data_IF_295422927700
#
_entry.id   IF_295422927700
#
_cell.length_a   1.000
_cell.length_b   1.000
_cell.length_c   1.000
_cell.angle_alpha   90.00
_cell.angle_beta   90.00
_cell.angle_gamma   90.00
#
_symmetry.space_group_name_H-M   'P 1'
#
loop_
_entity.id
_entity.type
_entity.pdbx_description
1 polymer ?
#
# COMPACT_ATOMS: atom_id res chain seq x y z
N UNK A 1 -39.14 24.72 18.69
CA UNK A 1 -38.61 24.06 17.82
C UNK A 1 -38.76 22.52 18.41
N UNK A 2 -39.46 21.52 18.20
CA UNK A 2 -39.28 20.13 18.03
C UNK A 2 -37.93 20.11 18.14
N UNK A 3 -37.81 18.73 19.20
CA UNK A 3 -36.43 17.58 19.34
C UNK A 3 -36.39 17.07 18.26
N UNK A 4 -36.23 16.82 17.04
CA UNK A 4 -36.24 15.43 16.28
C UNK A 4 -35.32 14.42 17.14
N UNK A 5 -36.66 13.56 17.67
CA UNK A 5 -36.01 12.20 18.01
C UNK A 5 -34.78 12.02 16.40
N UNK A 6 -33.79 12.02 16.76
CA UNK A 6 -32.80 11.07 15.43
C UNK A 6 -32.96 9.39 16.12
N UNK A 7 -34.34 8.97 15.66
CA UNK A 7 -34.58 7.78 14.89
C UNK A 7 -32.90 6.94 14.46
N UNK A 8 -32.34 6.45 15.69
CA UNK A 8 -30.94 5.70 15.17
C UNK A 8 -31.17 4.70 14.10
N UNK A 9 -31.16 4.69 12.51
CA UNK A 9 -31.33 3.78 11.53
C UNK A 9 -30.29 2.39 12.41
N UNK A 10 -30.32 1.60 13.13
CA UNK A 10 -29.26 0.88 13.64
C UNK A 10 -29.02 -0.18 12.25
N UNK A 11 -28.57 0.16 11.40
CA UNK A 11 -27.71 -0.80 9.93
C UNK A 11 -27.64 -2.38 10.51
N UNK A 12 -27.11 -2.41 11.63
CA UNK A 12 -26.82 -3.79 12.19
C UNK A 12 -27.16 -4.33 13.95
N UNK A 13 -27.32 -5.30 14.07
CA UNK A 13 -27.66 -5.30 15.59
C UNK A 13 -27.20 -6.79 15.81
N UNK A 14 -26.12 -6.62 16.78
CA UNK A 14 -25.25 -7.62 17.39
C UNK A 14 -25.24 -7.78 18.60
N UNK A 15 -25.33 -8.63 19.18
CA UNK A 15 -25.00 -9.41 20.75
C UNK A 15 -23.90 -10.01 20.73
N UNK A 16 -22.52 -9.78 21.95
CA UNK A 16 -21.38 -10.55 22.02
C UNK A 16 -21.83 -11.10 22.85
N UNK A 17 -21.73 -12.52 23.64
CA UNK A 17 -21.92 -13.41 25.21
C UNK A 17 -20.46 -13.67 25.11
N UNK A 18 -20.07 -13.06 26.08
CA UNK A 18 -18.53 -13.55 27.29
C UNK A 18 -18.85 -14.34 28.17
N UNK A 19 -18.34 -15.20 27.87
CA UNK A 19 -18.61 -16.43 29.36
C UNK A 19 -17.59 -17.56 29.27
N UNK A 20 -17.29 -17.85 30.42
CA UNK A 20 -16.75 -19.36 30.58
C UNK A 20 -17.58 -20.53 31.21
N UNK A 21 -19.06 -20.39 31.14
CA UNK A 21 -19.70 -20.96 31.89
C UNK A 21 -20.54 -21.83 30.37
N UNK A 22 -20.78 -23.36 30.05
CA UNK A 22 -21.10 -23.66 29.22
C UNK A 22 -22.79 -24.36 29.27
N UNK A 23 -23.00 -24.51 30.56
CA UNK A 23 -24.34 -24.73 31.25
C UNK A 23 -24.81 -23.62 32.07
N UNK A 24 -25.62 -22.52 31.36
CA UNK A 24 -25.65 -20.82 32.52
C UNK A 24 -26.74 -21.54 33.67
N UNK A 25 -27.13 -22.09 32.78
CA UNK A 25 -28.84 -22.97 34.23
C UNK A 25 -28.74 -24.05 34.86
N UNK A 26 -27.57 -24.50 34.57
CA UNK A 26 -27.30 -25.95 35.66
C UNK A 26 -28.11 -26.64 35.65
N UNK A 27 -28.96 -27.44 34.48
CA UNK A 27 -30.09 -28.08 34.42
C UNK A 27 -31.52 -27.96 34.98
N UNK A 28 -31.59 -26.41 35.10
CA UNK A 28 -33.18 -26.08 35.13
C UNK A 28 -33.74 -25.87 33.56
N UNK A 29 -34.59 -26.99 33.13
CA UNK A 29 -35.32 -26.79 31.99
C UNK A 29 -36.13 -25.82 31.79
N UNK A 30 -36.99 -24.97 32.34
CA UNK A 30 -37.96 -23.88 32.21
C UNK A 30 -36.87 -22.60 31.69
N UNK A 31 -35.92 -22.11 32.24
CA UNK A 31 -35.08 -21.39 32.03
C UNK A 31 -34.15 -21.59 30.71
N UNK A 32 -34.14 -22.69 30.55
CA UNK A 32 -33.45 -23.19 29.23
C UNK A 32 -34.25 -23.18 28.04
N UNK A 33 -35.50 -23.78 28.43
CA UNK A 33 -36.27 -23.11 27.05
C UNK A 33 -36.58 -21.55 27.44
N UNK A 34 -36.84 -20.88 28.34
CA UNK A 34 -37.22 -19.47 28.11
C UNK A 34 -36.13 -18.95 27.53
N UNK A 35 -35.17 -19.24 27.91
CA UNK A 35 -33.35 -18.59 26.74
C UNK A 35 -33.66 -18.94 25.89
N UNK A 36 -33.36 -19.97 24.84
CA UNK A 36 -33.60 -20.63 23.81
C UNK A 36 -34.54 -20.09 22.87
N UNK A 37 -36.27 -20.19 23.58
CA UNK A 37 -37.02 -18.98 22.62
C UNK A 37 -36.54 -17.59 22.65
N UNK A 38 -35.96 -17.05 23.73
CA UNK A 38 -35.87 -15.46 23.63
C UNK A 38 -34.00 -15.30 22.24
N UNK A 39 -33.55 -16.49 23.08
CA UNK A 39 -32.48 -16.14 21.32
C UNK A 39 -33.09 -16.51 20.02
N UNK A 40 -34.13 -17.40 19.63
CA UNK A 40 -35.06 -17.44 18.11
C UNK A 40 -35.58 -15.73 18.01
N UNK A 41 -36.32 -15.48 18.75
CA UNK A 41 -36.82 -14.04 18.73
C UNK A 41 -36.14 -13.44 18.44
N UNK A 42 -34.86 -13.15 19.12
CA UNK A 42 -34.14 -12.22 18.60
C UNK A 42 -33.31 -12.16 17.24
N UNK A 43 -33.26 -13.23 16.91
CA UNK A 43 -32.97 -13.66 15.86
C UNK A 43 -34.12 -13.52 14.57
N UNK A 44 -34.84 -13.25 14.77
CA UNK A 44 -35.47 -13.17 13.72
C UNK A 44 -36.28 -11.65 13.40
N UNK A 45 -36.07 -11.02 15.03
CA UNK A 45 -35.58 -9.32 14.79
C UNK A 45 -34.44 -8.84 13.86
N UNK A 46 -33.31 -9.88 13.61
CA UNK A 46 -32.25 -9.58 12.71
C UNK A 46 -31.40 -9.14 13.41
N UNK A 47 -31.27 -9.53 15.21
CA UNK A 47 -30.38 -9.74 15.95
C UNK A 47 -29.13 -11.24 15.85
N UNK A 48 -27.88 -10.71 15.49
CA UNK A 48 -27.19 -11.47 15.28
C UNK A 48 -26.22 -11.90 17.08
N UNK A 49 -26.55 -12.99 17.38
CA UNK A 49 -25.96 -13.58 18.56
C UNK A 49 -24.66 -14.35 18.38
N UNK A 50 -23.34 -13.61 18.79
CA UNK A 50 -22.25 -14.12 18.99
C UNK A 50 -21.40 -14.33 20.10
N UNK A 51 -21.12 -15.72 20.43
CA UNK A 51 -20.69 -16.12 21.53
C UNK A 51 -18.51 -16.28 21.40
N UNK A 52 -18.53 -15.32 22.43
CA UNK A 52 -16.95 -15.22 23.07
C UNK A 52 -16.38 -16.33 24.23
N UNK A 53 -16.51 -17.33 24.00
CA UNK A 53 -16.24 -18.56 25.42
C UNK A 53 -14.82 -18.30 25.65
N UNK A 54 -14.67 -18.31 26.59
CA UNK A 54 -13.69 -18.49 27.44
C UNK A 54 -13.22 -20.00 28.05
N UNK A 55 -11.71 -20.48 28.30
CA UNK A 55 -11.19 -21.33 28.83
C UNK A 55 -11.86 -21.55 30.29
N UNK A 56 -12.34 -23.08 30.28
CA UNK A 56 -12.65 -23.56 31.62
C UNK A 56 -11.65 -24.49 32.16
N UNK A 57 -11.20 -25.05 33.20
CA UNK A 57 -10.95 -26.41 33.44
C UNK A 57 -11.92 -26.97 33.37
N UNK A 58 -11.55 -28.08 32.37
CA UNK A 58 -12.12 -29.17 31.47
C UNK A 58 -12.51 -28.87 30.43
N UNK A 59 -12.14 -27.52 29.66
CA UNK A 59 -13.15 -27.19 28.92
C UNK A 59 -13.96 -26.73 28.16
N UNK A 60 -14.70 -26.30 27.44
CA UNK A 60 -16.00 -25.40 26.91
C UNK A 60 -16.40 -26.53 25.75
N UNK A 61 -17.92 -26.52 26.36
CA UNK A 61 -18.64 -27.22 24.90
C UNK A 61 -19.87 -26.64 24.68
N UNK A 62 -19.67 -26.52 23.00
CA UNK A 62 -20.41 -25.36 22.59
C UNK A 62 -22.25 -26.55 22.84
N UNK A 63 -21.76 -27.31 22.55
CA UNK A 63 -23.18 -28.48 22.19
C UNK A 63 -24.22 -28.42 23.38
N UNK A 64 -23.83 -28.01 24.46
CA UNK A 64 -24.59 -28.22 25.44
C UNK A 64 -25.55 -27.22 25.47
N UNK A 65 -25.39 -26.00 25.23
CA UNK A 65 -26.67 -25.39 25.20
C UNK A 65 -26.40 -24.12 24.01
N UNK A 66 -25.22 -23.36 23.69
CA UNK A 66 -25.04 -22.07 22.73
C UNK A 66 -25.24 -22.94 21.56
N UNK A 67 -24.89 -24.27 21.14
CA UNK A 67 -25.35 -24.75 19.67
C UNK A 67 -26.59 -23.73 19.24
N UNK A 68 -27.94 -24.02 20.03
CA UNK A 68 -29.06 -23.67 19.29
C UNK A 68 -28.99 -21.94 19.73
N UNK A 69 -28.38 -20.94 20.62
CA UNK A 69 -28.49 -19.38 20.81
C UNK A 69 -27.74 -18.78 19.88
N UNK A 70 -26.56 -19.36 19.63
CA UNK A 70 -25.64 -18.78 18.78
C UNK A 70 -26.11 -18.42 17.11
N UNK A 71 -25.98 -17.89 16.52
CA UNK A 71 -26.40 -17.05 15.43
C UNK A 71 -25.65 -17.99 14.33
N UNK A 72 -26.13 -18.75 13.27
CA UNK A 72 -25.44 -19.59 11.99
C UNK A 72 -24.60 -18.27 11.64
N UNK A 73 -23.31 -18.57 10.88
CA UNK A 73 -22.40 -17.80 10.83
C UNK A 73 -22.75 -17.19 9.04
N UNK A 74 -22.54 -16.08 9.20
CA UNK A 74 -22.87 -15.49 7.33
C UNK A 74 -21.77 -15.77 6.25
N UNK A 75 -21.11 -17.11 6.30
CA UNK A 75 -20.40 -17.06 5.44
C UNK A 75 -20.24 -18.94 5.68
N UNK A 76 -20.00 -19.73 4.37
CA UNK A 76 -19.56 -20.69 4.60
C UNK A 76 -18.32 -21.46 5.12
N UNK A 77 -17.57 -20.68 4.72
CA UNK A 77 -16.43 -20.21 5.45
C UNK A 77 -15.74 -20.47 6.83
N UNK A 78 -17.17 -19.21 7.39
CA UNK A 78 -17.20 -19.79 8.76
C UNK A 78 -17.52 -20.76 9.52
N UNK A 79 -18.25 -22.11 8.88
CA UNK A 79 -18.55 -22.98 9.51
C UNK A 79 -17.40 -23.93 9.89
N UNK A 80 -16.38 -23.79 9.32
CA UNK A 80 -15.14 -24.23 10.07
C UNK A 80 -14.78 -23.88 11.88
N UNK A 81 -15.33 -22.61 12.05
CA UNK A 81 -15.03 -22.14 13.45
C UNK A 81 -16.30 -22.55 14.42
N UNK A 82 -15.59 -23.55 14.58
CA UNK A 82 -16.02 -24.50 15.93
C UNK A 82 -15.18 -23.87 16.84
N UNK A 83 -15.47 -22.89 17.24
CA UNK A 83 -14.44 -22.02 17.90
C UNK A 83 -13.88 -22.89 19.29
N UNK A 84 -12.59 -22.98 19.60
CA UNK A 84 -12.11 -23.78 20.69
C UNK A 84 -12.19 -21.82 21.85
N UNK A 85 -12.32 -22.21 23.07
CA UNK A 85 -12.21 -21.63 24.16
C UNK A 85 -11.29 -20.62 23.99
N UNK A 86 -10.94 -18.84 24.14
CA UNK A 86 -9.88 -18.22 24.42
C UNK A 86 -9.25 -18.54 25.39
N UNK A 87 -8.09 -18.91 25.38
CA UNK A 87 -6.88 -18.37 26.65
C UNK A 87 -6.56 -17.60 26.80
N UNK A 88 -5.90 -16.63 25.86
CA UNK A 88 -4.98 -15.23 26.18
C UNK A 88 -6.33 -14.18 25.62
N UNK A 89 -5.93 -12.83 25.99
CA UNK A 89 -6.83 -11.37 26.14
C UNK A 89 -6.29 -11.55 24.47
N UNK A 90 -5.05 -11.50 23.60
CA UNK A 90 -4.89 -11.42 22.35
C UNK A 90 -5.59 -12.25 21.57
N UNK A 91 -6.33 -13.68 21.88
CA UNK A 91 -7.08 -14.05 20.99
C UNK A 91 -8.30 -13.52 21.21
N UNK A 92 -8.68 -13.34 22.70
CA UNK A 92 -9.87 -12.81 22.39
C UNK A 92 -10.14 -11.49 21.71
N UNK A 93 -9.28 -10.78 21.69
CA UNK A 93 -9.09 -8.94 21.27
C UNK A 93 -9.44 -9.63 19.57
N UNK A 94 -8.66 -10.24 19.01
CA UNK A 94 -8.47 -11.12 17.52
C UNK A 94 -10.06 -11.55 17.10
N UNK A 95 -10.81 -11.67 18.46
CA UNK A 95 -12.02 -12.74 17.86
C UNK A 95 -13.00 -11.34 17.71
N UNK A 96 -12.89 -11.03 18.91
CA UNK A 96 -13.62 -10.15 18.50
C UNK A 96 -13.52 -8.52 18.08
N UNK A 97 -12.46 -7.94 17.44
CA UNK A 97 -12.48 -7.54 15.99
C UNK A 97 -12.38 -8.27 14.83
N UNK A 98 -12.64 -9.35 14.24
CA UNK A 98 -12.94 -10.02 13.81
C UNK A 98 -14.47 -9.89 13.11
N UNK A 99 -15.61 -10.21 14.41
CA UNK A 99 -16.61 -10.10 14.52
C UNK A 99 -17.44 -8.71 14.55
N UNK A 100 -16.43 -7.41 15.05
CA UNK A 100 -17.16 -6.20 15.70
C UNK A 100 -17.49 -5.37 14.46
N UNK A 101 -16.47 -5.30 13.06
CA UNK A 101 -16.94 -4.84 11.99
C UNK A 101 -17.56 -5.67 11.15
N UNK A 102 -18.90 -5.12 10.22
CA UNK A 102 -19.38 -6.06 9.27
C UNK A 102 -18.68 -5.60 7.91
N UNK A 103 -18.44 -6.88 6.82
CA UNK A 103 -17.28 -6.50 5.47
C UNK A 103 -18.70 -5.19 4.80
N UNK A 104 -17.46 -4.41 4.44
CA UNK A 104 -17.84 -3.43 3.78
C UNK A 104 -17.38 -3.65 2.26
N UNK A 105 -17.63 -3.62 1.57
CA UNK A 105 -17.66 -3.64 0.06
C UNK A 105 -17.13 -2.15 -0.31
N UNK A 106 -16.11 -1.87 -0.88
CA UNK A 106 -15.65 -0.37 -1.07
C UNK A 106 -16.43 -0.08 -2.31
N UNK A 107 -16.60 -1.30 -3.44
CA UNK A 107 -17.41 -1.07 -4.58
C UNK A 107 -17.79 -2.69 -5.07
N UNK A 108 -18.87 -2.35 -5.77
CA UNK A 108 -19.05 -3.71 -6.54
C UNK A 108 -19.25 -3.32 -7.99
N UNK A 109 -18.74 -4.23 -8.84
CA UNK A 109 -18.53 -4.18 -10.30
C UNK A 109 -18.71 -5.53 -10.67
N UNK A 110 -18.71 -5.49 -12.31
CA UNK A 110 -18.50 -6.61 -12.73
C UNK A 110 -17.06 -7.12 -13.50
N UNK A 111 -16.61 -8.06 -13.17
CA UNK A 111 -15.79 -8.82 -13.91
C UNK A 111 -16.04 -9.79 -15.28
N UNK A 112 -15.54 -8.87 -16.25
CA UNK A 112 -15.93 -9.45 -17.50
C UNK A 112 -14.79 -10.81 -18.11
N UNK A 113 -15.15 -11.62 -18.03
CA UNK A 113 -13.69 -12.76 -18.78
C UNK A 113 -14.04 -13.10 -20.35
N UNK A 114 -14.78 -12.32 -21.19
CA UNK A 114 -15.42 -12.61 -22.38
C UNK A 114 -16.40 -11.69 -22.82
N UNK A 115 -16.97 -12.00 -24.22
CA UNK A 115 -18.34 -11.59 -24.49
C UNK A 115 -19.21 -12.74 -24.29
N UNK A 116 -20.09 -11.50 -23.28
CA UNK A 116 -21.23 -12.42 -22.73
C UNK A 116 -21.21 -13.16 -21.14
N UNK A 117 -19.42 -13.23 -20.87
CA UNK A 117 -19.58 -13.98 -19.77
C UNK A 117 -19.26 -12.81 -18.44
N UNK A 118 -19.69 -12.40 -17.68
CA UNK A 118 -19.83 -11.53 -16.49
C UNK A 118 -19.92 -12.43 -15.36
N UNK A 119 -19.31 -11.58 -14.09
CA UNK A 119 -20.03 -11.99 -12.93
C UNK A 119 -19.71 -10.71 -12.06
N UNK A 120 -20.58 -11.22 -10.48
CA UNK A 120 -20.35 -9.80 -9.87
C UNK A 120 -19.50 -9.84 -8.91
N UNK A 121 -18.21 -9.05 -8.72
CA UNK A 121 -17.19 -9.27 -7.68
C UNK A 121 -17.54 -7.67 -6.92
N UNK A 122 -17.10 -7.90 -5.66
CA UNK A 122 -16.78 -6.65 -4.43
C UNK A 122 -15.30 -6.96 -4.44
N UNK A 123 -14.81 -5.03 -4.01
CA UNK A 123 -13.73 -4.70 -3.89
C UNK A 123 -13.49 -4.00 -2.51
N UNK A 124 -12.71 -5.27 -1.64
CA UNK A 124 -12.86 -4.62 -0.44
C UNK A 124 -11.08 -3.99 -0.32
N UNK A 125 -11.15 -2.76 0.99
CA UNK A 125 -9.85 -2.24 1.54
C UNK A 125 -9.43 -2.84 2.64
N UNK A 126 -8.87 -3.93 2.69
CA UNK A 126 -8.37 -4.83 3.91
C UNK A 126 -7.48 -3.87 4.74
N UNK A 127 -6.27 -2.88 4.01
CA UNK A 127 -5.34 -2.36 4.69
C UNK A 127 -5.72 -0.60 3.94
N UNK A 128 -5.79 0.35 5.12
CA UNK A 128 -6.28 1.45 5.07
C UNK A 128 -5.15 2.43 5.55
N UNK A 129 -4.54 3.52 4.67
CA UNK A 129 -3.63 4.13 6.10
C UNK A 129 -4.58 5.18 6.96
N UNK A 130 -4.51 4.80 8.41
CA UNK A 130 -5.08 5.97 8.98
C UNK A 130 -4.70 7.24 9.09
N UNK A 131 -5.44 8.29 8.40
CA UNK A 131 -5.30 9.76 8.68
C UNK A 131 -5.92 10.41 9.94
N UNK A 132 -5.37 11.12 10.12
CA UNK A 132 -5.53 12.43 11.48
C UNK A 132 -6.72 12.71 11.04
N UNK A 133 -8.11 12.39 11.75
CA UNK A 133 -8.84 13.02 11.55
C UNK A 133 -9.11 14.42 11.49
N UNK A 134 -10.27 14.61 10.23
CA UNK A 134 -10.17 16.47 9.92
C UNK A 134 -10.65 17.41 11.01
N UNK A 135 -10.56 18.13 11.53
CA UNK A 135 -10.81 19.37 12.75
C UNK A 135 -12.38 19.94 12.05
N UNK A 136 -13.51 19.96 12.79
CA UNK A 136 -14.64 19.83 12.54
C UNK A 136 -14.85 21.55 13.43
N UNK A 137 -14.92 22.11 12.75
CA UNK A 137 -15.62 23.59 12.75
C UNK A 137 -16.77 23.74 13.90
N UNK A 138 -16.66 24.90 15.27
CA UNK A 138 -17.42 24.97 16.25
C UNK A 138 -17.75 26.02 16.11
N UNK A 139 -18.76 26.44 17.04
CA UNK A 139 -19.21 27.76 17.51
C UNK A 139 -18.96 27.98 18.84
N UNK A 140 -18.01 29.09 19.27
CA UNK A 140 -17.40 29.62 20.10
C UNK A 140 -17.99 29.57 21.64
N UNK A 141 -19.34 29.89 21.64
CA UNK A 141 -20.40 30.09 22.80
C UNK A 141 -20.61 28.42 23.31
N UNK A 142 -20.85 27.64 22.57
CA UNK A 142 -21.90 26.11 22.83
C UNK A 142 -21.49 24.92 22.34
N UNK A 143 -19.93 25.34 21.66
CA UNK A 143 -19.11 24.34 21.28
C UNK A 143 -20.21 22.97 19.88
N UNK A 144 -21.02 23.89 19.41
CA UNK A 144 -22.26 23.03 18.58
C UNK A 144 -21.47 23.18 16.72
N UNK A 145 -21.27 22.27 16.02
CA UNK A 145 -20.75 22.11 14.79
C UNK A 145 -21.55 22.94 14.05
N UNK A 146 -20.86 23.94 13.11
CA UNK A 146 -21.18 25.02 12.17
C UNK A 146 -20.91 23.95 10.45
N UNK A 147 -21.92 24.33 10.09
CA UNK A 147 -22.25 24.06 8.82
C UNK A 147 -21.56 25.43 7.83
N UNK A 148 -20.66 24.26 6.77
CA UNK A 148 -20.23 25.59 6.12
C UNK A 148 -21.15 25.44 4.40
N UNK A 149 -21.27 26.46 3.89
CA UNK A 149 -21.74 26.39 2.80
C UNK A 149 -20.72 26.97 1.70
N UNK A 150 -20.69 26.52 0.85
CA UNK A 150 -19.51 27.34 -0.40
C UNK A 150 -20.50 27.50 -1.11
N UNK A 151 -20.39 28.96 -1.79
CA UNK A 151 -21.45 29.38 -2.84
C UNK A 151 -20.29 30.10 -3.98
N UNK A 152 -20.19 30.65 -5.20
CA UNK A 152 -19.18 30.83 -6.21
C UNK A 152 -20.02 31.96 -6.62
N UNK A 153 -19.54 33.24 -6.71
CA UNK A 153 -20.21 34.59 -7.09
C UNK A 153 -19.55 35.01 -8.33
N UNK A 154 -20.34 35.97 -9.25
CA UNK A 154 -19.63 36.75 -10.35
C UNK A 154 -19.11 38.16 -9.47
N UNK A 155 -17.76 38.43 -9.30
CA UNK A 155 -16.95 39.40 -9.04
C UNK A 155 -17.67 40.89 -9.38
N UNK A 156 -18.09 41.32 -10.23
CA UNK A 156 -18.63 42.50 -10.39
C UNK A 156 -20.07 43.03 -9.85
N UNK A 157 -21.09 41.37 -11.32
CA UNK A 157 -22.36 41.84 -10.61
C UNK A 157 -22.52 41.07 -9.61
N UNK A 158 -22.05 40.36 -8.41
CA UNK A 158 -22.25 40.00 -7.30
C UNK A 158 -22.99 38.37 -7.21
N UNK A 159 -23.82 38.33 -8.30
CA UNK A 159 -24.74 36.83 -9.33
C UNK A 159 -23.77 36.09 -8.86
N UNK A 160 -25.38 34.90 -8.08
CA UNK A 160 -24.36 33.44 -7.63
C UNK A 160 -24.55 33.19 -9.35
N UNK A 161 -23.40 32.19 -9.22
CA UNK A 161 -22.60 31.46 -10.29
C UNK A 161 -23.26 29.96 -9.94
N UNK A 162 -24.51 29.53 -11.69
CA UNK A 162 -24.64 28.25 -11.52
C UNK A 162 -23.51 27.22 -12.21
N UNK A 163 -23.65 25.94 -12.20
CA UNK A 163 -22.43 25.09 -13.32
C UNK A 163 -22.42 25.52 -14.40
N UNK A 164 -23.72 25.78 -15.38
CA UNK A 164 -23.52 26.23 -16.59
C UNK A 164 -23.40 28.00 -17.20
N UNK A 165 -22.37 28.62 -16.10
CA UNK A 165 -22.25 29.81 -16.18
C UNK A 165 -20.63 30.07 -16.04
N UNK A 166 -20.30 29.03 -15.87
CA UNK A 166 -18.78 28.46 -15.93
C UNK A 166 -18.12 27.20 -16.58
N UNK A 167 -17.15 27.52 -17.22
CA UNK A 167 -16.29 26.71 -18.01
C UNK A 167 -15.02 26.78 -17.40
N UNK A 168 -14.09 25.60 -17.97
CA UNK A 168 -13.01 24.97 -17.42
C UNK A 168 -11.94 25.34 -17.98
N UNK A 169 -10.50 26.17 -18.32
CA UNK A 169 -9.75 26.94 -18.97
C UNK A 169 -8.46 26.38 -18.51
N UNK A 170 -7.56 25.94 -19.62
CA UNK A 170 -6.43 25.85 -18.85
C UNK A 170 -5.31 26.63 -19.98
N UNK A 171 -4.42 27.15 -19.74
CA UNK A 171 -2.86 28.03 -20.76
C UNK A 171 -2.43 27.49 -20.91
N UNK A 172 -1.88 27.18 -21.99
CA UNK A 172 -0.37 26.71 -22.62
C UNK A 172 0.28 27.87 -23.76
N UNK A 173 1.17 28.39 -23.18
CA UNK A 173 2.41 28.64 -24.20
C UNK A 173 1.68 30.60 -24.70
N UNK A 174 0.94 30.67 -23.60
CA UNK A 174 -0.47 31.93 -24.38
C UNK A 174 -1.77 31.62 -24.32
N UNK A 175 -1.73 30.33 -24.72
CA UNK A 175 -2.99 30.25 -25.45
C UNK A 175 -3.89 29.44 -24.57
N UNK A 176 -5.29 29.84 -24.29
CA UNK A 176 -6.16 29.33 -23.54
C UNK A 176 -7.08 28.68 -24.23
N UNK A 177 -7.30 27.45 -23.85
CA UNK A 177 -8.02 26.35 -23.95
C UNK A 177 -9.02 26.15 -23.08
N UNK A 178 -10.32 26.50 -23.83
CA UNK A 178 -11.81 26.17 -23.08
C UNK A 178 -12.26 25.06 -23.26
N UNK A 179 -12.30 24.53 -22.22
CA UNK A 179 -13.66 23.28 -22.03
C UNK A 179 -14.75 23.53 -21.44
N UNK A 180 -16.21 22.63 -21.88
CA UNK A 180 -17.36 22.44 -21.01
C UNK A 180 -16.80 21.54 -19.78
N UNK A 181 -17.30 21.62 -18.42
CA UNK A 181 -17.52 20.35 -17.82
C UNK A 181 -17.63 19.21 -18.39
N UNK A 182 -18.41 19.14 -19.31
CA UNK A 182 -18.74 17.69 -19.75
C UNK A 182 -17.55 16.90 -21.08
N UNK A 183 -17.10 17.92 -21.64
CA UNK A 183 -16.07 17.42 -22.63
C UNK A 183 -14.73 17.15 -21.53
N UNK A 184 -14.57 17.54 -20.46
CA UNK A 184 -13.81 16.90 -19.36
C UNK A 184 -13.84 15.85 -19.00
N UNK A 185 -15.24 15.81 -18.50
CA UNK A 185 -15.54 14.45 -18.14
C UNK A 185 -15.50 13.34 -19.65
N UNK A 186 -15.67 13.95 -20.62
CA UNK A 186 -15.60 13.12 -21.45
C UNK A 186 -14.29 12.37 -21.93
N UNK A 187 -13.49 13.21 -22.17
CA UNK A 187 -11.64 13.09 -22.00
C UNK A 187 -11.10 11.90 -20.95
N UNK A 188 -11.92 12.11 -19.81
CA UNK A 188 -11.24 11.06 -18.79
C UNK A 188 -11.97 9.59 -19.20
N UNK A 189 -13.14 9.52 -20.00
CA UNK A 189 -13.50 8.23 -19.89
C UNK A 189 -12.85 7.24 -21.20
N UNK A 190 -12.66 6.17 -20.60
CA UNK A 190 -12.04 5.27 -21.02
C UNK A 190 -12.89 4.05 -21.92
N UNK A 191 -13.07 3.29 -20.46
CA UNK A 191 -14.38 2.47 -20.40
C UNK A 191 -15.26 2.27 -18.99
N UNK A 192 -16.29 1.36 -19.01
CA UNK A 192 -17.30 1.58 -18.39
C UNK A 192 -16.71 0.81 -16.86
N UNK A 193 -17.28 1.34 -15.72
CA UNK A 193 -16.97 0.50 -14.96
C UNK A 193 -17.14 -0.31 -14.33
N UNK A 194 -15.67 -1.73 -13.87
CA UNK A 194 -15.58 -2.53 -14.26
C UNK A 194 -14.47 -3.07 -14.34
N UNK A 195 -13.77 -4.74 -14.54
CA UNK A 195 -13.01 -5.57 -14.31
C UNK A 195 -12.83 -6.45 -15.70
N UNK A 196 -12.35 -5.84 -16.54
CA UNK A 196 -12.09 -6.35 -18.14
C UNK A 196 -11.09 -7.47 -17.84
N UNK A 197 -11.29 -8.93 -17.64
CA UNK A 197 -9.91 -9.71 -18.06
C UNK A 197 -9.00 -9.46 -19.48
N UNK A 198 -7.66 -9.07 -19.41
CA UNK A 198 -6.78 -8.88 -20.55
C UNK A 198 -6.27 -10.41 -20.65
N UNK A 199 -6.01 -11.48 -19.86
CA UNK A 199 -5.40 -11.97 -19.88
C UNK A 199 -4.43 -13.16 -18.71
N UNK A 200 -3.51 -13.88 -18.87
CA UNK A 200 -2.76 -14.75 -17.63
C UNK A 200 -1.31 -14.40 -17.97
N UNK A 201 -1.19 -14.33 -16.61
CA UNK A 201 0.76 -14.08 -16.50
C UNK A 201 1.28 -14.77 -15.68
N UNK A 202 2.11 -15.49 -16.06
CA UNK A 202 3.08 -16.53 -14.92
C UNK A 202 3.52 -15.38 -13.25
N UNK A 203 3.35 -15.96 -12.36
CA UNK A 203 3.85 -15.22 -11.19
C UNK A 203 5.33 -14.24 -10.88
N UNK A 204 5.90 -14.95 -11.38
CA UNK A 204 7.46 -14.30 -11.72
C UNK A 204 7.81 -13.52 -12.80
N UNK A 205 6.69 -13.22 -13.12
CA UNK A 205 6.96 -11.35 -14.10
C UNK A 205 6.20 -10.87 -13.00
N UNK A 206 5.78 -10.67 -12.32
CA UNK A 206 5.60 -9.75 -11.23
C UNK A 206 6.51 -9.69 -9.98
N UNK A 207 6.93 -8.03 -10.19
CA UNK A 207 7.94 -7.77 -9.34
C UNK A 207 7.69 -7.06 -8.15
N UNK A 208 8.18 -7.20 -7.16
CA UNK A 208 7.62 -6.28 -5.56
C UNK A 208 8.02 -5.04 -5.86
N UNK A 209 8.90 -4.06 -6.24
CA UNK A 209 9.40 -2.86 -6.52
C UNK A 209 8.30 -1.93 -7.66
N UNK A 210 7.23 -3.31 -8.17
CA UNK A 210 5.82 -2.55 -8.91
C UNK A 210 5.06 -2.19 -8.04
N UNK A 211 5.23 -2.08 -6.45
CA UNK A 211 3.70 -1.40 -5.72
C UNK A 211 3.80 -0.05 -6.27
N UNK A 212 2.80 -0.09 -6.62
CA UNK A 212 2.63 1.49 -6.27
C UNK A 212 1.50 2.14 -5.27
N UNK A 213 0.79 1.63 -4.75
CA UNK A 213 -0.25 1.88 -4.34
C UNK A 213 -0.78 0.37 -3.08
N UNK A 214 -1.63 0.59 -2.06
CA UNK A 214 -2.57 0.02 -1.25
C UNK A 214 -3.03 -1.17 -2.52
N UNK A 215 -2.99 -2.56 -2.30
CA UNK A 215 -4.27 -3.65 -2.67
C UNK A 215 -5.04 -3.60 -2.45
N UNK A 216 -6.49 -4.16 -2.99
CA UNK A 216 -7.81 -3.91 -3.27
C UNK A 216 -7.60 -5.56 -2.85
N UNK A 217 -8.69 -5.88 -2.24
CA UNK A 217 -9.02 -7.45 -2.39
C UNK A 217 -10.45 -7.82 -2.83
N UNK A 218 -10.54 -8.69 -3.58
CA UNK A 218 -11.92 -9.22 -5.07
C UNK A 218 -12.33 -10.39 -4.38
N UNK A 219 -13.86 -10.31 -4.10
CA UNK A 219 -14.39 -11.22 -3.86
C UNK A 219 -15.98 -11.25 -4.42
N UNK A 220 -16.48 -12.51 -4.77
CA UNK A 220 -17.58 -12.91 -5.26
C UNK A 220 -18.78 -11.94 -4.43
N UNK A 221 -19.87 -11.60 -5.55
CA UNK A 221 -20.76 -10.85 -5.17
C UNK A 221 -22.59 -12.13 -5.35
N UNK A 222 -22.44 -12.91 -4.92
CA UNK A 222 -23.75 -13.63 -5.31
C UNK A 222 -24.99 -13.15 -5.82
N UNK A 223 -25.25 -12.34 -4.49
CA UNK A 223 -26.29 -11.79 -4.39
C UNK A 223 -26.83 -10.35 -6.04
N UNK A 224 -25.51 -10.20 -6.47
CA UNK A 224 -25.89 -9.51 -7.81
C UNK A 224 -25.70 -10.33 -9.01
N UNK A 225 -25.22 -11.30 -9.01
CA UNK A 225 -25.15 -12.15 -10.10
C UNK A 225 -24.98 -13.41 -10.12
N UNK A 226 -26.02 -14.57 -9.97
CA UNK A 226 -26.14 -16.01 -9.33
C UNK A 226 -25.14 -16.78 -10.35
N UNK A 227 -24.43 -17.35 -9.73
CA UNK A 227 -23.47 -18.49 -10.43
C UNK A 227 -22.01 -17.77 -10.06
N UNK A 228 -21.44 -16.62 -9.63
CA UNK A 228 -20.46 -15.73 -9.73
C UNK A 228 -19.70 -16.24 -8.91
N UNK A 229 -20.39 -16.93 -7.09
CA UNK A 229 -19.23 -17.62 -6.71
C UNK A 229 -18.29 -19.07 -7.06
N UNK A 230 -19.78 -19.67 -8.35
CA UNK A 230 -19.22 -21.14 -8.50
C UNK A 230 -17.99 -20.75 -9.80
N UNK A 231 -17.77 -19.39 -10.55
CA UNK A 231 -17.00 -19.44 -11.63
C UNK A 231 -15.66 -18.59 -10.93
N UNK A 232 -15.94 -17.62 -9.67
CA UNK A 232 -15.09 -17.01 -9.13
C UNK A 232 -13.73 -18.50 -8.91
N UNK A 233 -14.50 -19.34 -8.10
CA UNK A 233 -13.95 -20.33 -6.84
C UNK A 233 -13.07 -21.03 -7.76
N UNK A 234 -13.59 -21.86 -9.02
CA UNK A 234 -13.12 -22.23 -10.21
C UNK A 234 -11.66 -21.35 -10.73
N UNK A 235 -11.99 -20.03 -11.16
CA UNK A 235 -10.79 -19.04 -11.55
C UNK A 235 -9.72 -19.39 -10.49
N UNK A 236 -10.03 -19.24 -9.11
CA UNK A 236 -9.08 -19.04 -7.98
C UNK A 236 -8.38 -19.90 -8.35
N UNK A 237 -8.80 -21.12 -7.84
CA UNK A 237 -8.32 -22.75 -7.55
C UNK A 237 -7.57 -22.81 -8.99
N UNK A 238 -7.76 -22.49 -10.33
CA UNK A 238 -6.82 -22.74 -11.52
C UNK A 238 -6.07 -21.76 -11.66
N UNK A 239 -6.14 -20.58 -10.87
CA UNK A 239 -4.85 -19.68 -11.09
C UNK A 239 -3.57 -20.13 -10.25
N UNK A 240 -4.18 -20.83 -8.84
CA UNK A 240 -3.44 -21.00 -8.23
C UNK A 240 -2.80 -22.00 -7.98
N UNK A 241 -3.56 -23.31 -9.28
CA UNK A 241 -2.72 -24.45 -9.45
C UNK A 241 -1.87 -24.44 -10.74
N UNK A 242 -1.87 -23.38 -11.22
CA UNK A 242 -0.95 -22.97 -12.78
C UNK A 242 -0.22 -21.89 -12.38
N UNK A 243 0.23 -21.12 -11.04
CA UNK A 243 1.09 -20.34 -10.66
C UNK A 243 1.27 -19.19 -11.43
N UNK A 244 -0.16 -18.78 -12.16
CA UNK A 244 -0.31 -17.62 -12.85
C UNK A 244 -1.44 -16.39 -11.81
N UNK A 245 -1.55 -15.61 -12.35
CA UNK A 245 -2.11 -14.36 -11.90
C UNK A 245 -3.41 -14.07 -13.38
N UNK A 246 -4.00 -13.13 -13.04
CA UNK A 246 -5.20 -12.28 -13.79
C UNK A 246 -4.22 -11.35 -14.56
N UNK A 247 -4.34 -10.44 -15.52
CA UNK A 247 -4.09 -9.45 -15.66
C UNK A 247 -5.72 -8.58 -16.29
N UNK A 248 -5.90 -7.77 -15.47
CA UNK A 248 -7.11 -7.12 -16.08
C UNK A 248 -6.62 -5.55 -16.07
N UNK A 249 -7.92 -4.87 -16.60
CA UNK A 249 -8.24 -3.28 -16.57
C UNK A 249 -8.89 -2.86 -15.63
N UNK A 250 -8.98 -1.86 -14.83
CA UNK A 250 -9.41 -1.58 -13.65
C UNK A 250 -9.95 -0.16 -13.47
N UNK A 251 -11.37 0.03 -14.36
CA UNK A 251 -11.82 1.43 -13.56
C UNK A 251 -13.27 1.48 -13.01
N UNK A 252 -12.86 2.11 -11.74
CA UNK A 252 -13.63 2.09 -10.54
C UNK A 252 -14.67 2.77 -10.70
N UNK A 253 -15.00 3.83 -11.09
CA UNK A 253 -15.82 4.67 -11.48
C UNK A 253 -16.14 5.50 -12.94
N UNK A 254 -17.41 6.03 -13.26
CA UNK A 254 -17.29 6.46 -14.12
C UNK A 254 -16.41 7.90 -14.46
N UNK A 255 -16.36 7.83 -16.20
CA UNK A 255 -15.55 9.18 -16.50
C UNK A 255 -14.00 9.15 -15.39
N UNK A 256 -13.34 7.83 -15.48
CA UNK A 256 -12.29 7.81 -14.78
C UNK A 256 -11.80 7.23 -15.95
N UNK A 257 -9.88 7.38 -15.79
CA UNK A 257 -9.13 6.59 -16.32
C UNK A 257 -8.99 5.55 -15.59
N UNK A 258 -8.76 4.45 -16.49
CA UNK A 258 -8.59 2.55 -16.87
C UNK A 258 -7.23 2.57 -16.25
N UNK A 259 -6.86 1.82 -15.26
CA UNK A 259 -5.48 1.42 -15.08
C UNK A 259 -5.50 0.02 -14.67
N UNK A 260 -4.23 -0.71 -15.53
CA UNK A 260 -3.65 -2.11 -15.04
C UNK A 260 -4.00 -2.72 -13.58
N UNK A 261 -4.72 -4.05 -13.40
CA UNK A 261 -4.77 -4.62 -12.32
C UNK A 261 -4.54 -5.96 -12.32
N UNK A 262 -3.75 -6.00 -11.48
CA UNK A 262 -3.21 -7.90 -11.62
C UNK A 262 -4.05 -8.15 -10.42
N UNK A 263 -4.64 -9.69 -10.54
CA UNK A 263 -5.26 -10.98 -9.20
C UNK A 263 -4.60 -11.22 -9.24
N UNK A 264 -3.91 -11.53 -7.93
CA UNK A 264 -3.07 -12.69 -7.51
C UNK A 264 -3.71 -13.72 -6.87
N UNK A 265 -3.98 -14.60 -6.85
CA UNK A 265 -4.74 -15.77 -6.10
C UNK A 265 -4.44 -15.80 -4.82
N UNK A 266 -5.09 -15.89 -3.95
CA UNK A 266 -4.82 -16.00 -2.48
C UNK A 266 -5.81 -16.89 -1.92
N UNK A 267 -5.37 -18.52 -1.80
CA UNK A 267 -6.12 -19.17 -0.89
C UNK A 267 -6.48 -18.92 0.35
N UNK A 268 -7.35 -19.65 0.75
CA UNK A 268 -7.57 -19.39 2.78
C UNK A 268 -6.17 -19.92 3.40
N UNK A 269 -6.15 -19.66 4.28
CA UNK A 269 -5.19 -19.43 5.38
C UNK A 269 -5.61 -19.44 6.73
N UNK A 270 -5.67 -20.57 7.09
CA UNK A 270 -5.87 -20.61 8.76
C UNK A 270 -4.83 -20.72 9.97
N UNK A 271 -4.85 -20.18 10.84
CA UNK A 271 -3.64 -20.30 12.12
C UNK A 271 -4.72 -20.70 13.36
N UNK A 272 -4.54 -22.04 13.69
CA UNK A 272 -5.55 -22.30 14.50
C UNK A 272 -7.58 -22.22 14.26
N UNK A 273 -7.77 -21.37 14.29
CA UNK A 273 -9.33 -21.15 14.05
C UNK A 273 -9.39 -19.38 13.96
N UNK A 274 -8.41 -18.83 13.43
CA UNK A 274 -8.86 -17.82 12.91
C UNK A 274 -8.25 -17.55 11.67
N UNK A 275 -9.15 -17.20 10.63
CA UNK A 275 -9.01 -17.11 9.47
C UNK A 275 -8.02 -15.89 9.20
N UNK A 276 -6.37 -16.23 9.08
CA UNK A 276 -5.36 -15.04 8.84
C UNK A 276 -5.80 -14.48 6.82
N UNK A 277 -5.83 -15.41 6.41
CA UNK A 277 -6.12 -14.68 4.95
C UNK A 277 -7.30 -15.43 4.32
N UNK A 278 -8.42 -14.31 3.95
CA UNK A 278 -9.30 -14.63 3.04
C UNK A 278 -9.19 -15.01 1.38
N UNK A 279 -9.96 -16.62 1.28
CA UNK A 279 -9.75 -16.93 -0.31
C UNK A 279 -10.54 -16.34 -1.00
N UNK A 280 -9.70 -15.61 -2.05
CA UNK A 280 -9.89 -14.19 -3.11
C UNK A 280 -8.80 -13.96 -4.06
N UNK A 281 -8.97 -13.07 -4.65
CA UNK A 281 -7.48 -12.33 -5.31
C UNK A 281 -7.17 -11.11 -4.48
N UNK A 282 -6.09 -10.58 -4.42
CA UNK A 282 -5.27 -9.40 -4.54
C UNK A 282 -5.31 -8.62 -5.59
N UNK A 283 -6.01 -7.02 -5.72
CA UNK A 283 -5.91 -6.57 -6.72
C UNK A 283 -4.59 -5.95 -6.41
N UNK A 284 -3.39 -5.72 -7.00
CA UNK A 284 -2.29 -4.98 -7.11
C UNK A 284 -2.17 -4.25 -8.53
N UNK A 285 -2.24 -2.75 -8.50
CA UNK A 285 -2.11 -1.77 -9.29
C UNK A 285 -0.59 -2.07 -10.02
N UNK A 286 -0.95 -1.97 -11.34
CA UNK A 286 0.65 -1.98 -11.52
C UNK A 286 0.78 -0.41 -12.19
N UNK A 287 2.40 -0.23 -12.00
CA UNK A 287 2.54 1.03 -12.52
C UNK A 287 2.65 1.92 -14.50
N UNK A 288 2.11 2.78 -14.70
CA UNK A 288 2.38 2.90 -16.26
C UNK A 288 3.83 3.66 -16.22
N UNK A 289 4.49 3.31 -17.44
CA UNK A 289 5.89 4.21 -17.47
C UNK A 289 6.14 5.08 -16.84
N UNK A 290 4.91 6.43 -16.61
CA UNK A 290 5.26 8.01 -16.10
C UNK A 290 4.90 7.24 -14.90
N UNK A 291 4.88 5.95 -14.23
CA UNK A 291 5.05 6.17 -12.73
C UNK A 291 6.42 5.29 -11.92
N UNK A 292 7.16 5.17 -13.54
CA UNK A 292 8.41 4.57 -13.04
C UNK A 292 9.38 5.85 -13.26
N UNK A 293 10.29 6.03 -11.97
CA UNK A 293 11.19 7.01 -11.96
C UNK A 293 11.96 6.44 -11.86
N UNK A 294 13.76 7.58 -12.53
CA UNK A 294 14.68 7.06 -12.37
C UNK A 294 15.51 7.70 -11.10
N UNK A 295 15.48 6.92 -10.04
CA UNK A 295 16.02 7.48 -8.58
C UNK A 295 17.29 8.31 -8.32
N UNK A 296 17.38 9.19 -8.06
CA UNK A 296 18.50 10.25 -7.22
C UNK A 296 18.03 10.49 -5.98
N UNK A 297 18.64 9.11 -4.80
CA UNK A 297 18.02 8.62 -3.78
C UNK A 297 18.19 9.87 -3.08
N UNK A 298 16.88 10.55 -2.44
CA UNK A 298 16.82 11.28 -1.37
C UNK A 298 16.43 10.47 -0.02
N UNK A 299 16.26 11.34 1.21
CA UNK A 299 15.94 10.02 2.39
C UNK A 299 14.36 10.42 2.92
N UNK A 300 13.94 8.94 2.98
CA UNK A 300 12.73 8.74 3.79
C UNK A 300 12.04 9.58 4.77
N UNK A 301 10.79 10.50 4.67
CA UNK A 301 10.26 10.39 5.94
C UNK A 301 9.85 9.31 6.72
N UNK A 302 10.12 9.56 8.06
CA UNK A 302 9.36 8.15 9.01
C UNK A 302 7.83 9.11 8.91
N UNK A 303 6.89 8.15 9.74
CA UNK A 303 5.84 7.90 9.98
C UNK A 303 5.74 7.78 11.23
N UNK A 304 4.18 8.01 12.17
CA UNK A 304 3.15 8.94 11.84
C UNK A 304 2.72 9.41 13.24
N UNK A 305 2.02 10.57 13.81
CA UNK A 305 1.74 11.23 15.17
C UNK A 305 0.33 10.52 15.59
N UNK A 306 0.04 9.08 15.17
CA UNK A 306 -1.85 8.98 15.32
C UNK A 306 -1.75 8.71 17.08
N UNK A 307 -1.28 7.72 17.36
CA UNK A 307 -1.32 7.73 18.79
C UNK A 307 -1.64 8.74 19.75
N UNK A 308 -0.18 10.14 19.54
CA UNK A 308 0.00 10.62 20.36
C UNK A 308 -1.38 11.90 20.27
N UNK A 309 -1.98 11.90 19.07
CA UNK A 309 -3.17 12.78 18.69
C UNK A 309 -4.57 12.25 19.57
N UNK A 310 -4.60 11.00 19.35
CA UNK A 310 -5.91 10.41 20.09
C UNK A 310 -5.89 10.52 21.89
N UNK A 311 -4.58 10.23 22.38
CA UNK A 311 -4.25 10.19 23.66
C UNK A 311 -4.36 11.84 24.24
N UNK A 312 -4.00 12.97 23.42
CA UNK A 312 -3.89 14.39 23.51
C UNK A 312 -5.62 14.49 24.08
N UNK A 313 -6.84 13.87 22.73
CA UNK A 313 -7.91 14.18 22.72
C UNK A 313 -8.88 13.81 24.10
N UNK A 314 -8.22 12.45 24.37
CA UNK A 314 -8.80 11.51 25.77
C UNK A 314 -8.39 12.64 26.48
N UNK A 315 -7.32 12.94 26.96
CA UNK A 315 -7.23 13.78 28.27
C UNK A 315 -7.84 15.08 28.31
N UNK A 316 -7.74 15.86 27.07
CA UNK A 316 -8.92 16.77 27.09
C UNK A 316 -10.04 16.73 26.95
N UNK A 317 -10.57 15.36 27.06
CA UNK A 317 -12.31 15.18 26.31
C UNK A 317 -12.81 14.65 28.06
N UNK A 318 -11.41 14.29 29.28
CA UNK A 318 -11.35 13.90 30.13
C UNK A 318 -10.98 14.47 31.30
N UNK A 319 -10.84 15.71 30.85
CA UNK A 319 -10.11 17.27 31.76
C UNK A 319 -9.37 16.52 32.68
N UNK A 320 -8.23 15.72 32.06
CA UNK A 320 -6.89 15.50 32.53
C UNK A 320 -5.67 16.19 32.37
N UNK A 321 -5.00 17.06 34.06
CA UNK A 321 -3.96 18.05 33.46
C UNK A 321 -2.86 17.18 32.37
N UNK A 322 -2.84 16.18 32.18
CA UNK A 322 -1.68 15.91 30.58
C UNK A 322 -1.97 14.67 29.90
N UNK A 323 -1.46 14.41 29.05
CA UNK A 323 -1.49 13.01 28.33
C UNK A 323 -1.14 11.88 28.93
N UNK A 324 -1.51 10.70 28.71
CA UNK A 324 -1.02 9.48 29.10
C UNK A 324 0.78 9.73 28.15
N UNK A 325 1.86 9.04 28.66
CA UNK A 325 2.72 9.00 27.22
C UNK A 325 2.56 7.55 26.85
N UNK A 326 2.95 7.65 25.49
CA UNK A 326 2.84 6.49 24.68
C UNK A 326 4.35 6.38 24.13
N UNK A 327 4.88 5.05 24.21
CA UNK A 327 5.66 4.70 24.15
C UNK A 327 6.24 4.15 22.16
N UNK A 328 6.95 4.77 21.89
CA UNK A 328 6.85 4.55 20.30
C UNK A 328 7.90 3.06 19.97
N UNK A 329 7.25 2.47 19.74
CA UNK A 329 7.47 1.33 18.99
C UNK A 329 8.00 1.25 17.88
N UNK A 330 8.53 2.12 17.50
CA UNK A 330 8.87 2.28 16.13
C UNK A 330 10.49 2.63 16.14
N UNK A 331 10.54 3.37 17.66
CA UNK A 331 12.11 3.28 17.79
C UNK A 331 13.01 1.91 17.68
N UNK A 332 14.09 2.04 17.64
CA UNK A 332 15.02 0.70 17.33
C UNK A 332 15.27 0.97 19.01
N UNK A 333 15.06 -0.59 19.51
CA UNK A 333 15.73 -0.71 21.15
C UNK A 333 17.09 -1.01 21.09
N UNK A 334 17.68 0.35 21.41
CA UNK A 334 19.57 0.53 21.02
C UNK A 334 19.89 -0.32 21.68
N UNK A 335 19.48 -0.49 23.06
CA UNK A 335 20.49 -0.95 24.23
C UNK A 335 20.24 -2.61 24.33
N UNK A 336 19.22 -3.16 23.66
CA UNK A 336 19.11 -4.68 23.26
C UNK A 336 19.72 -5.06 22.21
N UNK A 337 20.08 -4.04 21.17
CA UNK A 337 20.43 -4.15 20.28
C UNK A 337 22.33 -4.33 20.27
N UNK A 338 22.86 -3.43 20.78
CA UNK A 338 24.29 -3.33 21.59
C UNK A 338 24.43 -4.14 21.77
N UNK A 339 23.51 -4.96 23.17
CA UNK A 339 24.28 -5.77 23.95
C UNK A 339 23.99 -7.40 22.69
N UNK A 340 23.22 -7.41 22.37
CA UNK A 340 23.11 -8.48 21.09
C UNK A 340 24.38 -8.91 20.04
N UNK A 341 24.67 -7.52 19.36
CA UNK A 341 25.74 -7.72 18.68
C UNK A 341 27.02 -7.76 19.32
N UNK A 342 27.35 -7.04 20.06
CA UNK A 342 28.44 -7.22 20.88
C UNK A 342 29.33 -7.15 20.45
N UNK A 343 30.50 -7.62 20.03
CA UNK A 343 31.92 -7.57 19.29
C UNK A 343 31.75 -7.44 17.74
N UNK A 344 30.66 -8.13 17.31
CA UNK A 344 30.50 -8.49 15.90
C UNK A 344 29.99 -6.87 15.32
N UNK A 345 29.72 -5.63 16.01
CA UNK A 345 30.02 -4.40 15.53
C UNK A 345 30.81 -3.78 15.18
N UNK A 346 31.97 -3.77 15.98
CA UNK A 346 33.31 -3.63 15.64
C UNK A 346 33.77 -4.36 15.12
N UNK A 347 34.20 -5.52 14.51
CA UNK A 347 34.73 -6.58 13.59
C UNK A 347 34.05 -6.48 12.18
N UNK A 348 32.64 -5.90 12.21
CA UNK A 348 32.62 -5.20 10.85
C UNK A 348 32.77 -4.08 10.59
N UNK A 349 32.87 -3.00 11.31
CA UNK A 349 33.46 -1.82 11.34
C UNK A 349 35.02 -1.96 10.51
N UNK A 350 36.01 -2.63 11.12
CA UNK A 350 37.19 -3.51 10.95
C UNK A 350 37.48 -3.75 10.20
N UNK A 351 36.32 -4.41 9.26
CA UNK A 351 36.46 -5.00 8.04
C UNK A 351 35.88 -4.28 6.89
N UNK A 352 35.09 -3.43 7.33
CA UNK A 352 34.85 -2.21 6.13
C UNK A 352 34.98 -0.93 6.03
N UNK A 353 35.41 -0.36 7.19
CA UNK A 353 35.94 0.65 7.25
C UNK A 353 37.05 1.13 7.64
N UNK A 354 38.05 2.02 6.94
CA UNK A 354 39.70 2.52 7.22
C UNK A 354 39.48 3.26 8.62
N UNK A 355 40.90 3.20 8.85
CA UNK A 355 40.94 3.41 10.08
C UNK A 355 40.69 5.20 10.43
N UNK A 356 40.90 5.75 9.04
CA UNK A 356 40.60 7.44 8.92
C UNK A 356 38.93 7.65 8.74
N UNK A 357 38.46 6.26 8.61
CA UNK A 357 36.91 6.94 8.20
C UNK A 357 35.93 7.36 9.06
N UNK A 358 35.40 8.73 8.77
CA UNK A 358 34.41 9.15 9.57
C UNK A 358 33.22 9.37 9.03
N UNK A 359 32.21 8.60 9.40
CA UNK A 359 30.66 8.35 8.47
C UNK A 359 30.37 9.56 8.91
N UNK A 360 30.38 10.52 10.44
CA UNK A 360 29.57 11.62 10.05
C UNK A 360 30.44 12.85 9.45
N UNK A 361 31.44 12.72 8.98
CA UNK A 361 32.25 13.39 8.47
C UNK A 361 31.87 14.20 7.33
N UNK A 362 30.94 14.92 7.04
CA UNK A 362 30.33 15.82 5.68
C UNK A 362 31.84 16.14 5.38
N UNK A 363 31.63 15.71 3.98
CA UNK A 363 32.57 16.22 2.71
C UNK A 363 32.93 17.52 2.60
N UNK A 364 34.05 18.65 3.56
CA UNK A 364 34.51 19.45 3.41
C UNK A 364 34.64 20.04 1.92
N UNK A 365 33.73 21.24 1.30
CA UNK A 365 34.32 21.03 -0.09
C UNK A 365 36.14 21.45 -0.25
N UNK A 366 36.37 20.61 -0.91
CA UNK A 366 37.86 20.92 -1.73
C UNK A 366 37.99 22.61 -2.00
N UNK A 367 39.03 22.89 -0.81
CA UNK A 367 39.17 24.94 -0.71
C UNK A 367 39.57 25.13 -1.81
N UNK A 368 39.10 25.75 -2.85
CA UNK A 368 40.42 26.06 -4.44
C UNK A 368 40.81 27.22 -3.64
N UNK A 369 42.33 27.57 -3.74
CA UNK A 369 43.39 28.78 -2.81
C UNK A 369 43.13 29.55 -3.53
N UNK A 370 42.73 30.79 -3.33
CA UNK A 370 42.10 32.24 -4.00
C UNK A 370 43.00 32.83 -4.93
N UNK A 371 42.52 33.43 -5.86
CA UNK A 371 43.38 33.47 -6.99
C UNK A 371 44.92 34.93 -6.60
N UNK A 372 45.26 34.44 -7.56
CA UNK A 372 46.77 35.65 -8.47
C UNK A 372 45.94 35.50 -9.96
N UNK A 373 46.58 37.06 -10.16
CA UNK A 373 45.79 37.67 -11.10
C UNK A 373 47.22 37.15 -12.41
N UNK A 374 46.23 36.51 -13.67
CA UNK A 374 46.43 36.68 -14.87
C UNK A 374 46.79 35.95 -16.05
N UNK A 375 45.79 35.99 -16.82
CA UNK A 375 46.23 35.45 -18.44
C UNK A 375 45.38 34.12 -18.74
N UNK A 376 44.71 33.82 -19.79
CA UNK A 376 43.98 32.83 -20.95
C UNK A 376 43.02 32.00 -20.20
N UNK A 377 42.08 31.65 -20.97
CA UNK A 377 40.97 31.13 -20.65
C UNK A 377 41.24 29.64 -21.12
N UNK A 378 41.60 29.12 -19.91
CA UNK A 378 41.80 26.91 -20.43
C UNK A 378 40.20 26.21 -20.69
N UNK A 379 40.34 25.93 -21.49
CA UNK A 379 39.00 25.01 -21.85
C UNK A 379 39.17 24.19 -20.82
N UNK A 380 37.78 23.87 -20.65
CA UNK A 380 38.09 22.69 -19.30
C UNK A 380 38.19 21.15 -19.63
N UNK A 381 38.94 20.75 -18.75
CA UNK A 381 39.95 19.80 -18.86
C UNK A 381 38.83 18.16 -18.30
N UNK A 382 38.38 17.56 -20.00
CA UNK A 382 38.28 16.37 -19.80
C UNK A 382 38.63 15.13 -19.37
N UNK A 383 38.45 14.96 -18.12
CA UNK A 383 38.67 13.70 -16.85
C UNK A 383 37.98 12.55 -17.41
N UNK A 384 38.16 11.83 -18.04
CA UNK A 384 37.60 10.48 -18.49
C UNK A 384 37.62 9.29 -17.82
N UNK A 385 36.63 8.70 -16.59
CA UNK A 385 36.87 7.50 -15.91
C UNK A 385 37.94 6.38 -16.35
N UNK A 386 38.38 5.41 -15.39
CA UNK A 386 38.55 4.28 -15.82
C UNK A 386 37.35 3.45 -16.36
N UNK A 387 36.36 3.24 -15.72
CA UNK A 387 35.55 2.43 -16.24
C UNK A 387 34.79 2.75 -17.70
N UNK A 388 34.75 4.08 -17.87
CA UNK A 388 34.37 4.88 -19.46
C UNK A 388 35.01 4.39 -20.28
N UNK A 389 36.54 4.60 -19.94
CA UNK A 389 37.51 3.72 -21.39
C UNK A 389 37.43 2.33 -21.30
N UNK A 390 37.13 1.49 -20.31
CA UNK A 390 36.98 0.33 -20.24
C UNK A 390 35.91 0.26 -21.13
N UNK A 391 34.76 0.67 -21.12
CA UNK A 391 33.46 0.33 -21.82
C UNK A 391 33.61 0.90 -23.21
N UNK A 392 34.28 1.77 -23.69
CA UNK A 392 35.04 2.08 -24.97
C UNK A 392 35.78 1.14 -25.87
N UNK A 393 36.90 0.55 -24.95
CA UNK A 393 37.58 -0.45 -25.69
C UNK A 393 36.41 -1.81 -26.18
N UNK A 394 35.90 -2.45 -24.77
CA UNK A 394 34.84 -3.36 -25.27
C UNK A 394 34.26 -3.14 -26.03
N UNK A 395 33.57 -2.36 -26.36
CA UNK A 395 32.29 -1.60 -27.68
C UNK A 395 33.11 -1.29 -28.71
N UNK A 396 34.78 -1.53 -28.60
CA UNK A 396 35.16 -0.76 -29.99
C UNK A 396 35.12 0.32 -30.64
N UNK A 397 34.94 1.05 -29.54
CA UNK A 397 34.08 2.84 -29.43
C UNK A 397 35.38 3.77 -29.71
N UNK A 398 36.86 3.16 -29.65
CA UNK A 398 37.76 4.71 -28.97
C UNK A 398 37.94 5.27 -30.36
N UNK A 399 37.88 4.76 -31.90
CA UNK A 399 37.32 5.44 -32.79
C UNK A 399 36.64 6.92 -32.87
N UNK A 400 35.94 6.44 -31.99
CA UNK A 400 35.21 7.83 -32.15
C UNK A 400 35.56 8.60 -30.88
N UNK A 401 36.84 8.46 -29.97
CA UNK A 401 37.12 9.63 -29.34
C UNK A 401 37.66 10.79 -29.86
N UNK A 402 37.69 11.82 -28.97
CA UNK A 402 38.81 12.94 -29.81
C UNK A 402 40.35 12.56 -29.37
N UNK A 403 41.11 12.89 -30.36
CA UNK A 403 42.79 12.74 -30.38
C UNK A 403 43.10 13.78 -28.90
N UNK A 404 42.44 14.87 -28.16
CA UNK A 404 43.21 15.33 -26.59
C UNK A 404 42.71 14.42 -25.64
N UNK A 405 41.32 13.40 -25.76
CA UNK A 405 40.89 12.57 -24.94
C UNK A 405 41.71 11.34 -24.93
N UNK A 406 42.05 10.90 -26.46
CA UNK A 406 42.87 9.77 -25.95
C UNK A 406 44.66 10.61 -25.39
N UNK A 407 44.70 11.11 -25.68
CA UNK A 407 46.06 11.92 -25.13
C UNK A 407 46.13 11.83 -23.46
N UNK A 408 44.92 12.43 -23.20
CA UNK A 408 44.78 12.02 -21.67
C UNK A 408 45.05 10.94 -21.60
N UNK A 409 44.01 9.75 -21.62
CA UNK A 409 43.70 8.61 -21.31
C UNK A 409 45.44 7.77 -21.92
N UNK A 410 45.95 7.90 -22.56
CA UNK A 410 47.53 7.35 -22.71
C UNK A 410 48.08 7.75 -21.57
N UNK A 411 48.12 9.07 -21.38
CA UNK A 411 48.88 10.11 -19.73
C UNK A 411 48.59 8.60 -18.43
N UNK A 412 46.88 8.59 -18.54
CA UNK A 412 46.40 7.82 -16.94
C UNK A 412 47.31 6.74 -16.77
N UNK A 413 47.09 5.68 -18.44
CA UNK A 413 47.91 4.53 -18.26
C UNK A 413 49.03 4.54 -18.38
N UNK A 414 50.49 5.38 -18.05
CA UNK A 414 51.12 5.37 -18.29
C UNK A 414 52.36 5.36 -19.86
N UNK A 415 51.33 5.50 -21.07
CA UNK A 415 51.71 5.15 -22.10
C UNK A 415 52.32 6.68 -22.71
N UNK A 416 53.97 6.48 -22.87
CA UNK A 416 54.54 7.61 -23.77
C UNK A 416 54.29 7.89 -25.17
N UNK A 417 53.29 9.01 -25.23
CA UNK A 417 52.80 9.47 -26.47
C UNK A 417 53.67 10.28 -27.44
N UNK A 418 54.87 9.04 -28.15
CA UNK A 418 55.77 10.06 -29.28
C UNK A 418 54.44 10.57 -30.62
N UNK A 419 53.25 9.75 -31.04
CA UNK A 419 52.77 10.00 -31.65
C UNK A 419 51.68 11.16 -32.19
N UNK A 420 51.78 12.00 -33.39
CA UNK A 420 50.28 12.48 -33.65
C UNK A 420 49.63 12.06 -34.32
N UNK A 421 49.18 10.79 -34.46
CA UNK A 421 48.28 9.86 -35.50
C UNK A 421 47.13 9.61 -34.35
N UNK A 422 45.90 9.82 -34.30
CA UNK A 422 45.03 8.88 -33.78
C UNK A 422 45.08 7.67 -33.83
N UNK A 423 45.40 6.58 -34.77
CA UNK A 423 45.39 5.17 -34.71
C UNK A 423 46.57 5.06 -33.98
N UNK A 424 47.82 5.71 -34.18
CA UNK A 424 48.63 5.05 -32.97
C UNK A 424 48.52 5.29 -31.50
N UNK A 425 47.98 6.01 -31.57
CA UNK A 425 46.98 6.27 -29.65
C UNK A 425 46.14 5.40 -29.57
N UNK A 426 45.29 4.85 -30.56
CA UNK A 426 44.20 3.88 -29.87
C UNK A 426 45.09 2.35 -29.83
N UNK A 427 45.95 2.04 -31.17
CA UNK A 427 46.58 1.10 -30.86
C UNK A 427 47.86 0.78 -29.80
N UNK A 428 48.48 1.70 -29.09
CA UNK A 428 49.46 2.34 -28.00
C UNK A 428 48.71 2.37 -26.68
N UNK A 429 47.42 2.64 -26.53
CA UNK A 429 46.19 2.00 -25.62
C UNK A 429 46.01 0.85 -25.22
N UNK A 430 45.55 0.56 -26.39
CA UNK A 430 44.99 -0.91 -26.83
C UNK A 430 46.30 -2.32 -26.67
N UNK A 431 47.35 -1.74 -26.44
CA UNK A 431 48.00 -2.74 -26.24
C UNK A 431 48.46 -2.81 -25.09
N UNK A 432 48.36 -1.17 -24.05
CA UNK A 432 48.80 -1.48 -23.02
C UNK A 432 47.85 -2.06 -21.92
N UNK A 433 46.12 -1.87 -22.46
CA UNK A 433 45.25 -2.45 -21.75
C UNK A 433 45.22 -4.24 -21.64
N UNK A 434 45.89 -4.48 -22.96
CA UNK A 434 45.56 -5.96 -23.16
C UNK A 434 47.10 -6.45 -22.19
N UNK A 435 48.12 -5.71 -22.26
CA UNK A 435 49.51 -5.87 -21.21
C UNK A 435 48.92 -5.76 -19.75
N UNK A 436 47.51 -5.28 -19.13
CA UNK A 436 47.42 -5.26 -18.18
C UNK A 436 46.17 -6.41 -17.42
N UNK A 437 46.06 -7.43 -18.75
CA UNK A 437 45.30 -8.91 -18.27
C UNK A 437 43.71 -9.05 -18.61
N UNK A 438 43.24 -7.66 -19.38
CA UNK A 438 41.97 -7.23 -19.93
C UNK A 438 41.94 -7.65 -21.41
N UNK A 439 41.22 -8.96 -21.49
CA UNK A 439 40.60 -10.17 -22.30
C UNK A 439 40.24 -9.31 -23.52
N UNK A 440 40.88 -8.48 -24.95
CA UNK A 440 39.93 -8.41 -25.78
C UNK A 440 39.67 -9.53 -26.56
N UNK A 441 37.98 -9.95 -26.25
CA UNK A 441 37.52 -10.88 -27.68
C UNK A 441 37.06 -9.85 -28.54
N UNK A 442 37.78 -9.69 -29.45
CA UNK A 442 37.06 -8.84 -30.61
C UNK A 442 35.98 -10.55 -31.16
N UNK A 443 34.62 -9.59 -31.10
CA UNK A 443 33.26 -10.72 -31.89
C UNK A 443 32.50 -9.14 -32.77
#
# INVERSE_FOLDING_TARGET
>A
MPVNDIKLRLSHKRLMIFTCRDMPHRGDSEHDRQARTKASDLKETGVMIDLMHLMKPGGFDVSLFFCDVVSPPEDEAELGLQMEPCRKLEDLQKRVRAKEMKKRSFARLNLCLGEGMNMAVGVYITALQTKKPNAIKLYRDNNEPVRTKTRLYHTQTGSLLLPSDTKKAQVYAGKQIVMEKDEVDVIKKFSDPGLELIGFKPMERLKLHHHLRSAVFIYPEEEMVTGSACVFTALLRRCSERNVFNLCKYTQILNSPTRFLVLVPQREVDEGQAQIAAPGFHGIFLPYADDIRTLDTPQLPMASNAQQHYRNLEALALDLMAPEHVEDHTMPNVNMMDQRLGSLAQEFRDLVYPADYNPEGKTAPKRKPAEAAGGAEKKPKVEMSEDELRGHVQKGTLGKLTVPVLKDACKQFGVKVTGTKKQELIDALTAQLTKLGLDVKIC
#
